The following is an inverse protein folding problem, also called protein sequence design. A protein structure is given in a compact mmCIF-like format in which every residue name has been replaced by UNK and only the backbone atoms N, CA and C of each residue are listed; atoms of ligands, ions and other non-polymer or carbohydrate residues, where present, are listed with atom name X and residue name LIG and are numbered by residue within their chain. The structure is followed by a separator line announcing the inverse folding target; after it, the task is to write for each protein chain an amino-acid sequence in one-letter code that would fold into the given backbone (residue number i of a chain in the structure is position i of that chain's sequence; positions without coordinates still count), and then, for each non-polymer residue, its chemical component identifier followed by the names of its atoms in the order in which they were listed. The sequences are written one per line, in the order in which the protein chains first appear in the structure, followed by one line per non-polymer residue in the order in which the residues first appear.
data_IF_341203197170
#
_entry.id   IF_341203197170
#
_cell.length_a   1.000
_cell.length_b   1.000
_cell.length_c   1.000
_cell.angle_alpha   90.00
_cell.angle_beta   90.00
_cell.angle_gamma   90.00
#
_symmetry.space_group_name_H-M   'P 1'
#
loop_
_entity.id
_entity.type
_entity.pdbx_description
1 polymer ?
#
# COMPACT_ATOMS: atom_id res chain seq x y z
N UNK A 1 0.16 -4.60 22.17
CA UNK A 1 -1.44 -4.92 22.13
C UNK A 1 -2.46 -5.64 22.05
N UNK A 2 -2.52 -6.56 23.51
CA UNK A 2 -3.46 -7.72 23.38
C UNK A 2 -4.40 -7.59 23.97
N UNK A 3 -6.10 -7.45 23.66
CA UNK A 3 -7.05 -6.92 23.69
C UNK A 3 -7.50 -7.33 25.40
N UNK A 4 -7.59 -8.57 25.65
CA UNK A 4 -8.02 -9.73 26.85
C UNK A 4 -7.00 -9.10 28.23
N UNK A 5 -6.13 -7.97 27.64
CA UNK A 5 -4.70 -7.73 28.81
C UNK A 5 -5.10 -5.77 29.04
N UNK A 6 -4.66 -5.40 27.73
CA UNK A 6 -4.47 -3.52 27.72
C UNK A 6 -6.04 -3.40 27.48
N UNK A 7 -7.11 -3.95 27.44
CA UNK A 7 -8.40 -2.55 27.75
C UNK A 7 -8.78 -3.60 28.86
N UNK A 8 -8.98 -2.51 30.14
CA UNK A 8 -9.44 -2.27 30.89
C UNK A 8 -11.32 -2.63 31.16
N UNK A 9 -11.73 -3.01 31.60
CA UNK A 9 -12.88 -2.91 31.58
C UNK A 9 -14.18 -1.65 31.43
N UNK A 10 -15.08 -1.29 31.13
CA UNK A 10 -15.21 -0.53 30.80
C UNK A 10 -15.20 0.66 30.02
N UNK A 11 -13.66 0.29 29.51
CA UNK A 11 -13.23 0.88 28.36
C UNK A 11 -13.73 1.23 26.92
N UNK A 12 -14.26 2.07 26.11
CA UNK A 12 -14.90 1.70 24.86
C UNK A 12 -13.68 1.30 23.98
N UNK A 13 -13.68 -0.69 23.78
CA UNK A 13 -12.63 -0.80 22.93
C UNK A 13 -12.59 -0.54 21.94
N UNK A 14 -13.67 0.35 20.99
CA UNK A 14 -13.43 0.86 19.68
C UNK A 14 -12.46 1.63 19.92
N UNK A 15 -12.40 2.50 20.61
CA UNK A 15 -11.57 3.91 20.80
C UNK A 15 -10.41 3.26 21.05
N UNK A 16 -9.78 2.67 21.77
CA UNK A 16 -8.48 1.88 21.99
C UNK A 16 -8.18 1.14 20.92
N UNK A 17 -8.71 0.46 20.38
CA UNK A 17 -8.37 -0.51 19.12
C UNK A 17 -7.98 0.73 18.16
N UNK A 18 -8.58 1.04 17.51
CA UNK A 18 -8.40 2.48 16.55
C UNK A 18 -6.93 3.15 16.95
N UNK A 19 -6.81 3.32 17.94
CA UNK A 19 -6.17 4.54 18.77
C UNK A 19 -4.54 3.77 18.39
N UNK A 20 -4.65 2.04 19.07
CA UNK A 20 -3.52 1.33 18.68
C UNK A 20 -3.15 0.83 17.56
N UNK A 21 -3.79 0.95 16.79
CA UNK A 21 -3.58 0.75 14.95
C UNK A 21 -2.39 1.63 14.09
N UNK A 22 -2.67 3.13 14.13
CA UNK A 22 -1.96 3.80 13.64
C UNK A 22 -0.88 4.03 14.01
N UNK A 23 -0.57 2.76 15.29
CA UNK A 23 1.37 3.27 15.71
C UNK A 23 1.45 1.66 15.95
N UNK A 24 0.97 0.74 15.27
CA UNK A 24 1.14 -0.56 15.74
C UNK A 24 1.53 -1.45 13.97
N UNK A 25 2.08 -2.67 14.34
CA UNK A 25 1.87 -3.70 12.79
C UNK A 25 0.35 -4.22 13.18
N UNK A 26 -0.54 -4.82 12.48
CA UNK A 26 -1.14 -5.52 12.58
C UNK A 26 -0.84 -6.60 12.59
N UNK A 27 -1.11 -7.91 13.09
CA UNK A 27 -0.46 -9.15 13.34
C UNK A 27 -1.69 -10.02 13.41
N UNK A 28 -2.45 -10.49 12.02
CA UNK A 28 -3.57 -11.63 11.60
C UNK A 28 -3.38 -13.06 11.76
N UNK A 29 -3.33 -13.49 13.13
CA UNK A 29 -3.60 -15.35 13.21
C UNK A 29 -4.99 -15.48 12.28
N UNK A 30 -4.82 -15.53 11.17
CA UNK A 30 -5.85 -16.34 10.87
C UNK A 30 -5.85 -17.76 10.65
N UNK A 31 -6.82 -18.29 11.25
CA UNK A 31 -7.76 -19.51 12.10
C UNK A 31 -8.66 -19.97 10.99
N UNK A 32 -9.60 -21.16 11.49
CA UNK A 32 -10.08 -21.83 10.41
C UNK A 32 -11.73 -20.76 10.47
N UNK A 33 -12.12 -20.25 11.95
CA UNK A 33 -12.98 -19.02 12.30
C UNK A 33 -12.59 -17.93 12.15
N UNK A 34 -11.35 -17.62 12.10
CA UNK A 34 -10.64 -16.06 11.77
C UNK A 34 -11.96 -15.34 10.85
N UNK A 35 -12.29 -15.82 10.07
CA UNK A 35 -13.18 -14.80 8.75
C UNK A 35 -14.67 -14.18 9.92
N UNK A 36 -15.16 -15.61 10.23
CA UNK A 36 -16.46 -16.00 10.54
C UNK A 36 -16.57 -14.83 11.71
N UNK A 37 -16.07 -14.31 12.52
CA UNK A 37 -15.87 -13.65 13.61
C UNK A 37 -15.73 -11.85 13.44
N UNK A 38 -17.07 -11.38 13.55
CA UNK A 38 -17.25 -10.08 12.69
C UNK A 38 -15.87 -9.06 13.57
N UNK A 39 -15.79 -9.01 14.99
CA UNK A 39 -14.58 -8.01 15.36
C UNK A 39 -13.18 -7.90 14.17
N UNK A 40 -12.75 -9.27 14.30
CA UNK A 40 -11.42 -9.84 13.60
C UNK A 40 -11.94 -8.97 12.00
N UNK A 41 -12.75 -8.97 10.94
CA UNK A 41 -12.95 -8.30 9.89
C UNK A 41 -12.52 -7.04 10.07
N UNK A 42 -13.60 -6.58 11.02
CA UNK A 42 -13.42 -5.13 11.62
C UNK A 42 -11.89 -4.79 11.39
N UNK A 43 -11.11 -5.38 12.55
CA UNK A 43 -9.64 -5.00 13.44
C UNK A 43 -8.86 -4.90 11.56
N UNK A 44 -9.15 -5.52 10.55
CA UNK A 44 -8.85 -5.60 9.33
C UNK A 44 -9.07 -4.45 8.37
N UNK A 45 -10.11 -4.17 8.39
CA UNK A 45 -10.64 -3.12 7.30
C UNK A 45 -10.07 -1.66 8.34
N UNK A 46 -9.85 -1.10 9.59
CA UNK A 46 -9.37 -0.39 10.32
C UNK A 46 -8.09 -0.08 9.79
N UNK A 47 -7.26 -1.20 10.04
CA UNK A 47 -6.07 -1.32 10.09
C UNK A 47 -5.91 -0.76 8.25
N UNK A 48 -6.35 -1.23 7.19
CA UNK A 48 -5.94 -0.85 6.02
C UNK A 48 -6.75 0.57 5.80
N UNK A 49 -7.75 0.89 6.46
CA UNK A 49 -8.24 2.29 6.42
C UNK A 49 -7.42 3.62 6.67
N UNK A 50 -6.65 3.04 7.71
CA UNK A 50 -5.33 3.43 8.43
C UNK A 50 -4.30 3.67 7.67
N UNK A 51 -3.74 2.73 6.63
CA UNK A 51 -2.40 2.58 6.42
C UNK A 51 -1.42 1.71 7.26
N UNK A 52 -2.43 1.21 8.33
CA UNK A 52 -1.85 0.30 9.76
C UNK A 52 -0.57 -0.68 8.37
N UNK A 53 0.41 -0.97 9.09
CA UNK A 53 1.04 -2.02 8.12
C UNK A 53 0.79 -3.46 8.34
N UNK A 54 0.45 -4.43 7.80
CA UNK A 54 -0.19 -5.89 8.07
C UNK A 54 -0.03 -6.86 7.54
N UNK A 55 0.43 -7.99 8.23
CA UNK A 55 0.67 -9.24 8.10
C UNK A 55 0.07 -10.46 8.59
N UNK A 56 -0.03 -11.31 7.59
CA UNK A 56 -0.99 -12.64 7.85
C UNK A 56 -0.43 -14.28 8.56
N UNK A 57 -0.58 -14.64 9.93
CA UNK A 57 -0.20 -15.79 9.72
C UNK A 57 -1.00 -16.81 9.55
N UNK A 58 -1.10 -17.40 8.58
CA UNK A 58 -1.72 -18.32 8.30
C UNK A 58 -1.71 -19.95 9.52
N UNK A 59 -2.43 -19.85 10.27
CA UNK A 59 -2.95 -21.25 11.11
C UNK A 59 -4.12 -21.72 10.57
N UNK A 60 -4.53 -21.86 9.30
CA UNK A 60 -5.45 -22.45 9.21
C UNK A 60 -5.18 -23.89 8.95
N UNK A 61 -5.93 -25.06 9.97
CA UNK A 61 -5.94 -26.51 9.88
C UNK A 61 -6.84 -27.44 9.39
N UNK A 62 -7.99 -27.29 9.02
CA UNK A 62 -8.92 -27.79 8.24
C UNK A 62 -9.34 -27.10 6.85
N UNK A 63 -10.09 -25.81 7.18
CA UNK A 63 -10.85 -25.15 5.95
C UNK A 63 -11.23 -23.60 6.86
N UNK A 64 -11.27 -22.71 6.25
CA UNK A 64 -11.80 -21.19 6.51
C UNK A 64 -13.63 -21.86 6.79
N UNK A 65 -14.32 -21.38 7.30
CA UNK A 65 -15.59 -21.50 7.66
C UNK A 65 -16.43 -20.53 6.77
N UNK A 66 -15.17 -19.30 6.23
CA UNK A 66 -15.78 -18.33 5.25
C UNK A 66 -14.29 -17.61 5.06
N UNK A 67 -14.55 -17.05 3.67
CA UNK A 67 -13.44 -16.31 2.90
C UNK A 67 -13.99 -14.91 3.14
N UNK A 68 -12.41 -13.76 3.20
CA UNK A 68 -12.24 -12.64 3.37
C UNK A 68 -11.22 -12.29 2.62
N UNK A 69 -11.83 -11.73 1.35
CA UNK A 69 -10.90 -11.44 0.66
C UNK A 69 -9.95 -10.23 0.98
N UNK A 70 -10.56 -9.47 1.83
CA UNK A 70 -9.09 -8.31 2.60
C UNK A 70 -7.67 -8.96 2.95
N UNK A 71 -7.46 -10.08 2.99
CA UNK A 71 -6.18 -10.51 3.63
C UNK A 71 -5.11 -11.03 2.52
N UNK A 72 -5.81 -11.16 0.94
CA UNK A 72 -5.26 -11.49 -0.12
C UNK A 72 -4.00 -10.84 -0.61
N UNK A 73 -3.94 -9.27 -0.30
CA UNK A 73 -2.54 -8.49 -0.82
C UNK A 73 -1.64 -8.23 0.77
N UNK A 74 -1.62 -8.89 1.49
CA UNK A 74 -0.77 -8.38 2.81
C UNK A 74 0.37 -9.89 3.02
N UNK A 75 1.30 -9.53 3.11
CA UNK A 75 2.70 -10.50 3.59
C UNK A 75 1.86 -11.41 4.32
N UNK A 76 1.77 -12.59 4.10
CA UNK A 76 1.57 -13.86 4.69
C UNK A 76 2.82 -15.24 5.02
N UNK A 77 2.90 -15.66 6.06
CA UNK A 77 3.62 -16.55 6.30
C UNK A 77 2.73 -18.08 7.09
N UNK A 78 2.90 -18.83 6.48
CA UNK A 78 2.09 -20.24 7.22
C UNK A 78 3.26 -20.67 7.98
N UNK A 79 2.61 -20.84 9.24
CA UNK A 79 2.98 -21.51 10.42
C UNK A 79 3.12 -22.93 10.44
N UNK A 80 4.11 -23.57 10.63
CA UNK A 80 4.36 -25.36 11.33
C UNK A 80 4.43 -25.12 12.89
N UNK A 81 3.36 -25.95 13.63
CA UNK A 81 3.28 -26.21 14.98
C UNK A 81 4.60 -26.65 15.58
N UNK A 82 5.12 -27.64 14.75
CA UNK A 82 6.15 -28.52 15.18
C UNK A 82 7.66 -27.54 14.76
N UNK A 83 7.48 -26.49 14.31
CA UNK A 83 8.98 -25.72 14.07
C UNK A 83 9.05 -24.64 14.57
N UNK A 84 9.68 -24.79 16.82
CA UNK A 84 9.90 -24.45 17.45
C UNK A 84 10.51 -22.69 17.12
N UNK A 85 10.61 -22.02 15.78
CA UNK A 85 11.25 -20.77 15.19
C UNK A 85 10.41 -19.97 14.88
N UNK A 86 8.98 -21.02 14.96
CA UNK A 86 8.18 -19.50 14.18
C UNK A 86 7.37 -18.60 14.69
N UNK A 87 7.73 -18.51 16.35
CA UNK A 87 7.61 -17.33 17.31
C UNK A 87 8.17 -16.27 16.33
N UNK A 88 9.48 -16.87 15.96
CA UNK A 88 10.73 -15.65 15.79
C UNK A 88 9.98 -15.45 14.61
N UNK A 89 9.91 -16.44 13.52
CA UNK A 89 9.69 -15.77 12.25
C UNK A 89 8.59 -14.69 11.77
N UNK A 90 7.50 -15.08 12.83
CA UNK A 90 6.37 -14.18 13.19
C UNK A 90 7.12 -12.45 13.40
N UNK A 91 7.67 -12.34 14.24
CA UNK A 91 8.56 -11.01 14.90
C UNK A 91 9.12 -10.71 13.89
N UNK A 92 10.07 -11.57 12.61
CA UNK A 92 10.92 -11.10 11.82
C UNK A 92 10.17 -10.35 10.40
N UNK A 93 8.83 -11.05 9.88
CA UNK A 93 7.86 -10.88 8.94
C UNK A 93 7.04 -9.24 9.54
N UNK A 94 6.65 -9.40 10.63
CA UNK A 94 6.31 -8.23 11.21
C UNK A 94 7.22 -7.01 11.35
N UNK A 95 8.08 -6.69 11.70
CA UNK A 95 9.45 -6.03 11.59
C UNK A 95 9.73 -5.71 9.98
N UNK A 96 9.71 -6.46 9.39
CA UNK A 96 10.19 -6.43 7.83
C UNK A 96 9.22 -5.59 7.29
N UNK A 97 7.78 -5.99 7.43
CA UNK A 97 6.53 -4.81 7.33
C UNK A 97 6.74 -3.77 7.41
N UNK A 98 6.95 -3.67 8.81
CA UNK A 98 6.86 -2.10 9.42
C UNK A 98 8.11 -1.12 8.98
N UNK A 99 9.24 -2.03 8.50
CA UNK A 99 10.30 -1.06 7.71
C UNK A 99 10.09 -0.98 6.57
N UNK A 100 9.23 -1.68 5.55
CA UNK A 100 9.20 -1.53 4.47
C UNK A 100 8.03 -0.41 4.65
N UNK A 101 7.48 0.01 5.14
CA UNK A 101 6.46 0.72 5.20
C UNK A 101 6.99 2.35 5.57
N UNK A 102 7.84 2.33 6.66
CA UNK A 102 8.51 3.68 7.21
C UNK A 102 9.37 3.98 5.80
N UNK A 103 10.23 3.20 5.11
CA UNK A 103 10.84 2.89 4.16
C UNK A 103 10.47 3.61 2.69
N UNK A 104 8.69 3.44 2.56
CA UNK A 104 8.16 4.05 1.48
C UNK A 104 8.04 5.14 1.84
N UNK A 105 7.48 5.62 2.83
CA UNK A 105 7.19 7.02 3.08
C UNK A 105 8.32 7.81 3.45
N UNK A 106 9.48 7.42 4.14
CA UNK A 106 10.80 8.41 4.01
C UNK A 106 11.31 8.95 2.33
N UNK A 107 11.30 7.66 1.59
CA UNK A 107 11.49 7.45 0.30
C UNK A 107 10.83 8.51 -0.78
N UNK A 108 9.31 8.29 -0.40
CA UNK A 108 8.09 9.22 -1.36
C UNK A 108 8.91 10.61 -0.64
N UNK A 109 8.94 10.53 0.51
CA UNK A 109 9.06 11.92 0.81
C UNK A 109 10.62 12.83 0.46
N UNK A 110 11.37 12.35 0.55
CA UNK A 110 12.86 12.54 -0.50
C UNK A 110 12.43 12.69 -2.05
N UNK A 111 12.08 11.92 -3.09
CA UNK A 111 11.39 11.97 -4.08
C UNK A 111 10.46 13.06 -4.10
N UNK A 112 9.59 13.43 -3.29
CA UNK A 112 8.59 14.64 -3.88
C UNK A 112 9.57 15.88 -3.35
N UNK A 113 10.47 16.38 -2.33
CA UNK A 113 11.37 17.05 -2.27
C UNK A 113 12.19 17.06 -3.14
N UNK A 114 12.56 16.23 -4.39
CA UNK A 114 13.64 16.66 -5.08
C UNK A 114 12.62 16.54 -6.56
N UNK A 115 11.24 16.85 -6.83
CA UNK A 115 10.48 16.91 -7.39
C UNK A 115 10.40 15.87 -8.99
N UNK A 116 11.14 14.52 -8.28
CA UNK A 116 10.35 13.24 -9.14
C UNK A 116 9.63 12.61 -9.33
N UNK A 117 9.14 12.77 -8.09
CA UNK A 117 7.24 12.66 -7.93
C UNK A 117 6.80 13.85 -7.44
N UNK A 118 5.28 14.32 -7.72
CA UNK A 118 4.45 15.44 -7.92
C UNK A 118 3.68 15.25 -6.00
N UNK A 119 3.93 16.68 -6.10
CA UNK A 119 3.36 16.91 -4.23
C UNK A 119 2.04 16.35 -4.35
N UNK A 120 0.87 16.66 -5.50
CA UNK A 120 -0.52 15.80 -5.10
C UNK A 120 -0.56 14.29 -5.14
N UNK A 121 0.64 13.81 -5.25
CA UNK A 121 0.26 12.17 -5.31
C UNK A 121 0.29 11.74 -3.75
N UNK A 122 -1.19 11.07 -3.06
CA UNK A 122 -1.17 10.37 -2.10
C UNK A 122 -0.51 9.01 -1.63
N UNK A 123 -0.09 8.82 -0.41
CA UNK A 123 0.48 7.75 -0.94
C UNK A 123 -0.67 6.52 0.10
N UNK A 124 -0.34 5.39 -0.72
CA UNK A 124 -0.85 4.12 -0.75
C UNK A 124 0.37 3.54 0.02
N UNK A 125 -0.03 2.40 1.70
CA UNK A 125 1.30 1.54 2.13
C UNK A 125 1.07 0.50 1.51
N UNK A 126 0.03 -0.10 0.46
CA UNK A 126 0.25 -1.24 -0.08
C UNK A 126 -0.60 -1.07 -1.84
N UNK A 127 -0.10 -1.97 -2.85
CA UNK A 127 -1.04 -1.96 -3.81
C UNK A 127 -2.77 -1.94 -3.43
N UNK A 128 -3.19 -0.75 -4.18
CA UNK A 128 -4.66 -0.30 -4.27
C UNK A 128 -5.42 -1.37 -4.38
N UNK A 129 -6.77 -1.83 -3.59
CA UNK A 129 -7.54 -2.52 -3.67
C UNK A 129 -8.67 -2.44 -4.35
N UNK A 130 -9.78 -2.93 -4.87
CA UNK A 130 -11.35 -1.89 -5.52
C UNK A 130 -12.12 -1.03 -4.11
N UNK A 131 -11.60 -1.96 -2.77
CA UNK A 131 -12.70 -0.82 -2.01
C UNK A 131 -11.53 0.04 -1.35
N UNK A 132 -10.38 0.11 -1.58
CA UNK A 132 -9.69 1.56 -1.07
C UNK A 132 -9.75 2.48 -2.44
N UNK A 133 -10.36 2.01 -3.92
CA UNK A 133 -10.57 2.82 -4.58
C UNK A 133 -11.74 3.48 -4.40
N UNK A 134 -12.55 2.79 -4.37
CA UNK A 134 -14.15 3.37 -4.07
C UNK A 134 -14.40 4.14 -2.82
N UNK A 135 -14.00 3.78 -1.69
CA UNK A 135 -13.74 4.79 -0.08
C UNK A 135 -13.12 6.11 -0.90
N UNK A 136 -12.15 6.27 -1.40
CA UNK A 136 -11.35 7.63 -1.92
C UNK A 136 -12.00 7.96 -2.78
N UNK A 137 -12.67 7.06 -4.11
CA UNK A 137 -13.58 8.08 -4.70
C UNK A 137 -15.09 8.53 -4.31
N UNK A 138 -14.97 8.52 -2.61
CA UNK A 138 -16.24 8.92 -2.19
C UNK A 138 -15.89 9.82 -1.26
N UNK A 139 -14.48 9.89 -1.20
CA UNK A 139 -14.10 11.13 -0.09
C UNK A 139 -13.33 12.41 -1.05
N UNK A 140 -12.79 12.03 -2.45
CA UNK A 140 -12.42 12.89 -3.47
C UNK A 140 -12.49 13.02 -4.39
N UNK A 141 -12.90 13.64 -5.56
CA UNK A 141 -13.38 13.16 -6.95
C UNK A 141 -12.00 13.21 -7.90
N UNK A 142 -10.56 13.07 -7.27
CA UNK A 142 -9.62 13.20 -8.17
C UNK A 142 -8.17 12.70 -6.99
N UNK A 143 -7.75 11.62 -6.38
CA UNK A 143 -6.90 11.31 -5.98
C UNK A 143 -5.68 10.31 -6.61
N UNK A 144 -4.34 10.80 -7.01
CA UNK A 144 -3.15 10.63 -7.16
C UNK A 144 -2.89 9.87 -6.55
N UNK A 145 -2.62 8.32 -6.89
CA UNK A 145 -2.01 7.58 -5.89
C UNK A 145 -0.58 6.96 -6.38
N UNK A 146 -0.43 6.68 -5.21
CA UNK A 146 1.09 6.09 -5.14
C UNK A 146 1.80 5.22 -4.39
N UNK A 147 1.70 3.61 -4.58
CA UNK A 147 2.09 2.40 -3.89
C UNK A 147 3.66 2.20 -3.98
N UNK A 148 4.18 1.29 -2.93
CA UNK A 148 5.40 0.81 -2.89
C UNK A 148 5.15 -0.13 -4.36
N UNK A 149 6.67 -0.01 -5.11
CA UNK A 149 7.11 -1.01 -5.87
C UNK A 149 6.73 -2.52 -5.70
N UNK A 150 6.36 -3.43 -6.23
CA UNK A 150 6.66 -3.51 -7.61
C UNK A 150 5.34 -2.64 -8.58
N UNK A 151 5.03 -2.19 -9.77
CA UNK A 151 4.11 -1.44 -9.98
C UNK A 151 3.32 -2.96 -10.58
N UNK A 152 2.05 -2.85 -10.03
CA UNK A 152 0.64 -3.69 -10.50
C UNK A 152 0.91 -3.99 -12.42
N UNK A 153 0.39 -5.50 -12.41
CA UNK A 153 0.36 -6.16 -14.02
C UNK A 153 -0.03 -5.05 -14.62
N UNK A 154 -0.40 -5.63 -15.67
CA UNK A 154 -1.70 -4.91 -17.25
C UNK A 154 -2.44 -5.01 -16.86
N UNK A 155 -3.33 -6.47 -16.55
CA UNK A 155 -4.73 -6.36 -16.63
C UNK A 155 -5.05 -5.90 -15.02
N UNK A 156 -4.52 -6.13 -14.31
CA UNK A 156 -4.69 -5.11 -12.82
C UNK A 156 -5.26 -3.95 -12.68
N UNK A 157 -4.05 -3.14 -13.90
CA UNK A 157 -3.78 -1.49 -14.09
C UNK A 157 -5.07 -1.61 -14.86
N UNK A 158 -5.49 -2.18 -15.97
CA UNK A 158 -7.05 -2.24 -17.00
C UNK A 158 -8.08 -2.25 -16.07
N UNK A 159 -8.06 -3.33 -15.00
CA UNK A 159 -9.33 -3.34 -14.21
C UNK A 159 -9.49 -2.33 -13.41
N UNK A 160 -8.65 -1.79 -12.18
CA UNK A 160 -8.54 -0.61 -11.53
C UNK A 160 -8.76 0.80 -12.16
N UNK A 161 -8.16 0.57 -13.97
CA UNK A 161 -8.60 1.87 -14.33
C UNK A 161 -10.00 1.91 -14.29
N UNK A 162 -11.10 0.60 -15.26
CA UNK A 162 -12.35 1.03 -15.34
C UNK A 162 -13.17 0.99 -14.10
N UNK A 163 -12.40 0.81 -12.71
CA UNK A 163 -13.52 1.13 -11.65
C UNK A 163 -13.35 2.32 -11.46
N UNK A 164 -11.88 3.30 -11.55
CA UNK A 164 -11.69 4.62 -11.23
C UNK A 164 -10.69 5.55 -12.39
N UNK A 165 -11.25 5.70 -13.81
CA UNK A 165 -11.00 5.89 -14.50
C UNK A 165 -9.72 7.51 -14.07
N UNK A 166 -10.49 8.40 -13.36
CA UNK A 166 -9.65 9.72 -13.14
C UNK A 166 -9.00 9.52 -12.03
N UNK A 167 -8.69 8.57 -11.66
CA UNK A 167 -7.46 8.23 -10.29
C UNK A 167 -6.25 7.53 -10.79
N UNK A 168 -5.02 8.48 -11.09
CA UNK A 168 -3.89 7.71 -11.52
C UNK A 168 -3.31 6.98 -10.23
N UNK A 169 -3.21 5.55 -10.82
CA UNK A 169 -2.28 4.71 -9.58
C UNK A 169 -0.80 4.55 -10.40
N UNK A 170 0.05 4.24 -9.59
CA UNK A 170 1.45 5.01 -10.02
C UNK A 170 2.48 4.43 -8.71
N UNK A 171 3.76 3.76 -9.36
CA UNK A 171 4.53 3.61 -7.74
C UNK A 171 5.91 4.57 -8.16
N UNK A 172 6.49 4.87 -7.17
CA UNK A 172 7.66 5.79 -7.52
C UNK A 172 8.85 5.53 -8.62
N UNK A 173 9.19 4.01 -8.84
CA UNK A 173 9.85 3.82 -9.92
C UNK A 173 9.34 4.79 -11.41
N UNK A 174 8.04 3.70 -11.29
CA UNK A 174 7.52 4.61 -12.32
C UNK A 174 7.00 5.99 -12.82
N UNK A 175 6.77 6.30 -11.50
CA UNK A 175 6.53 8.25 -11.38
C UNK A 175 7.73 8.66 -11.98
N UNK A 176 8.82 8.27 -11.47
CA UNK A 176 10.51 8.85 -12.05
C UNK A 176 11.21 8.43 -13.24
N UNK A 177 10.72 7.16 -13.73
CA UNK A 177 10.93 7.17 -15.31
C UNK A 177 10.51 8.13 -16.51
N UNK A 178 9.13 8.73 -16.01
CA UNK A 178 7.75 9.37 -16.68
C UNK A 178 8.51 10.57 -16.90
N UNK A 179 8.99 11.41 -15.78
CA UNK A 179 9.66 12.37 -15.46
C UNK A 179 10.90 12.80 -16.00
N UNK A 180 11.78 11.82 -16.03
CA UNK A 180 13.00 11.64 -16.89
C UNK A 180 12.61 11.54 -18.14
N UNK A 181 12.06 10.78 -18.44
CA UNK A 181 11.71 10.96 -20.38
C UNK A 181 11.34 12.50 -20.96
N UNK A 182 10.39 13.21 -20.27
CA UNK A 182 9.71 14.90 -20.35
C UNK A 182 11.21 15.74 -20.40
N UNK A 183 11.98 15.14 -19.47
CA UNK A 183 12.94 16.01 -19.21
C UNK A 183 14.10 15.88 -20.58
N UNK A 184 14.41 15.02 -21.08
CA UNK A 184 15.17 14.77 -21.91
C UNK A 184 14.51 15.14 -23.56
N UNK A 185 12.98 14.97 -23.57
CA UNK A 185 12.43 15.70 -25.19
C UNK A 185 12.27 16.89 -24.93
N UNK A 186 12.04 17.77 -23.55
CA UNK A 186 12.36 19.47 -23.53
C UNK A 186 13.36 19.90 -24.37
N UNK A 187 14.81 18.95 -23.41
CA UNK A 187 16.00 19.34 -23.59
C UNK A 187 16.30 19.40 -25.15
N UNK A 188 15.85 17.88 -25.84
CA UNK A 188 16.19 18.06 -27.22
C UNK A 188 15.30 19.12 -28.69
N UNK A 189 14.11 19.44 -28.30
CA UNK A 189 13.57 20.41 -28.60
C UNK A 189 14.06 21.99 -28.57
N UNK A 190 14.66 22.24 -27.22
CA UNK A 190 15.48 23.32 -27.53
C UNK A 190 16.70 23.30 -28.52
N UNK A 191 17.63 22.38 -28.60
CA UNK A 191 18.90 22.13 -29.36
C UNK A 191 18.33 22.31 -31.11
N UNK A 192 17.13 21.86 -31.75
CA UNK A 192 16.33 22.50 -33.13
C UNK A 192 16.40 23.72 -33.65
N UNK A 193 16.53 24.46 -33.04
CA UNK A 193 15.97 25.83 -32.92
C UNK A 193 17.41 26.93 -33.50
N UNK A 194 18.71 26.29 -33.45
CA UNK A 194 20.22 26.93 -34.21
C UNK A 194 20.83 27.15 -34.99
N UNK A 195 20.05 26.01 -36.17
CA UNK A 195 20.44 26.01 -37.38
C UNK A 195 19.35 26.61 -38.31
N UNK A 196 19.77 27.27 -39.12
CA UNK A 196 19.43 28.40 -40.43
C UNK A 196 20.58 28.80 -40.50
N UNK A 197 21.05 28.06 -42.10
CA UNK A 197 22.36 28.18 -42.39
C UNK A 197 21.87 29.44 -43.70
N UNK A 198 22.26 30.26 -43.71
CA UNK A 198 22.00 31.75 -44.62
C UNK A 198 22.68 30.93 -46.08
N UNK A 199 22.41 30.65 -47.13
CA UNK A 199 22.87 30.73 -48.31
C UNK A 199 22.64 31.72 -48.91
N UNK A 200 23.34 33.02 -49.17
CA UNK A 200 23.58 33.70 -50.21
C UNK A 200 24.41 33.46 -51.14
N UNK A 201 23.59 33.50 -52.49
CA UNK A 201 24.11 33.24 -53.58
C UNK A 201 25.05 34.26 -54.14
N UNK A 202 26.54 33.92 -54.32
CA UNK A 202 27.19 35.20 -55.87
C UNK A 202 26.84 34.36 -57.13
#
# INVERSE_FOLDING_TARGET
FFDTNDISPGFDFRSELEGNIERSVLVVLQTDHYASRAWCRREVLWAKSKGCPLVVINAVRQQEERGFPYLGNAPSLRIDDKDPTWPAQVVAIALREMLRHCWFYANLADLKQVGLVPQDMEPSPSPPEILTLLTRLQKSSSANLIYPDPPLGSEERILLSQVAPDITITTPTTCASKNNKKGNTSSLKGMQIGLSISNTPD
#
